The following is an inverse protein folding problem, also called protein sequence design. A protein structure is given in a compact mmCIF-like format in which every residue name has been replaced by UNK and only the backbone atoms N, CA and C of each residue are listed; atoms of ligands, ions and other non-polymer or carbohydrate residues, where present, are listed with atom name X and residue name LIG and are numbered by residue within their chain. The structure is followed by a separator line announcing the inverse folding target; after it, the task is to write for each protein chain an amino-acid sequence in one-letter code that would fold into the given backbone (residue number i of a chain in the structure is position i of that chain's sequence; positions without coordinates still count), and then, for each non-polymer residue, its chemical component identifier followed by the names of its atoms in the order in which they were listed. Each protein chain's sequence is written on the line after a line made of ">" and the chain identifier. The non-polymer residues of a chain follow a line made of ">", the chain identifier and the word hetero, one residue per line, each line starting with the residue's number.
data_IF_247204511509
#
_entry.id   IF_247204511509
#
_cell.length_a   1.000
_cell.length_b   1.000
_cell.length_c   1.000
_cell.angle_alpha   90.00
_cell.angle_beta   90.00
_cell.angle_gamma   90.00
#
_symmetry.space_group_name_H-M   'P 1'
#
loop_
_entity.id
_entity.type
_entity.pdbx_description
1 polymer ?
#
# COMPACT_ATOMS: atom_id res chain seq x y z
N UNK A 1 -2.94 3.07 -0.38
CA UNK A 1 -2.20 3.67 -0.84
C UNK A 1 -2.17 4.92 -0.05
N UNK A 2 -0.29 4.59 0.38
CA UNK A 2 -0.02 5.35 1.14
C UNK A 2 0.51 6.57 0.68
N UNK A 3 0.01 7.81 1.33
CA UNK A 3 0.21 8.85 0.72
C UNK A 3 1.56 9.72 1.37
N UNK A 4 2.19 8.63 2.20
CA UNK A 4 3.70 9.18 3.21
C UNK A 4 2.98 10.44 4.02
N UNK A 5 2.18 9.78 5.03
CA UNK A 5 1.33 10.48 5.86
C UNK A 5 0.85 11.87 5.41
N UNK A 6 0.21 11.44 4.10
CA UNK A 6 -0.55 13.01 3.33
C UNK A 6 0.79 14.09 2.52
N UNK A 7 1.58 13.67 2.65
CA UNK A 7 3.07 14.30 1.49
C UNK A 7 2.81 14.33 0.04
N UNK A 8 2.41 13.03 -0.53
CA UNK A 8 2.83 12.59 -1.77
C UNK A 8 1.01 12.65 -2.74
N UNK A 9 1.30 12.57 -4.22
CA UNK A 9 0.31 12.54 -5.19
C UNK A 9 0.04 10.72 -4.91
N UNK A 10 -1.05 10.15 -5.48
CA UNK A 10 -1.95 8.89 -5.05
C UNK A 10 -0.59 7.90 -5.57
N UNK A 11 -0.40 7.07 -4.23
CA UNK A 11 1.01 6.40 -4.25
C UNK A 11 -0.23 4.91 -4.67
N UNK A 12 0.12 4.23 -5.69
CA UNK A 12 -0.50 3.25 -5.73
C UNK A 12 -0.14 1.81 -5.13
N UNK A 13 0.70 1.90 -3.84
CA UNK A 13 1.26 1.05 -2.88
C UNK A 13 1.23 2.15 -1.60
N UNK A 14 2.46 1.07 -0.82
CA UNK A 14 2.57 1.46 0.54
C UNK A 14 4.24 1.83 0.84
N UNK A 15 4.51 2.88 0.81
CA UNK A 15 5.81 3.04 1.18
C UNK A 15 6.69 2.70 2.38
N UNK A 16 7.48 1.51 3.23
CA UNK A 16 7.86 1.41 4.65
C UNK A 16 9.50 2.26 4.62
N UNK A 17 9.76 2.98 4.83
CA UNK A 17 10.61 3.65 4.98
C UNK A 17 12.12 2.58 6.21
N UNK A 18 12.80 2.16 5.66
CA UNK A 18 14.09 1.21 6.13
C UNK A 18 15.63 1.79 5.83
N UNK A 19 16.59 1.40 6.79
CA UNK A 19 17.92 1.37 6.27
C UNK A 19 18.10 0.57 5.13
N UNK A 20 18.99 1.24 4.38
CA UNK A 20 19.51 0.41 2.96
C UNK A 20 20.24 -0.86 3.46
N UNK A 21 19.45 -1.87 2.60
CA UNK A 21 20.12 -3.24 3.24
C UNK A 21 19.43 -4.47 3.96
N UNK A 22 18.17 -3.44 4.45
CA UNK A 22 17.52 -4.42 5.36
C UNK A 22 16.53 -5.16 4.98
N UNK A 23 16.94 -6.76 5.31
CA UNK A 23 16.46 -7.69 4.45
C UNK A 23 14.59 -7.39 4.47
N UNK A 24 14.28 -7.86 2.84
CA UNK A 24 13.12 -8.58 2.79
C UNK A 24 12.06 -9.62 2.57
N UNK A 25 10.99 -10.11 2.84
CA UNK A 25 10.69 -11.11 3.01
C UNK A 25 9.36 -11.25 1.95
N UNK A 26 9.26 -12.20 1.86
CA UNK A 26 7.75 -12.65 1.12
C UNK A 26 6.91 -13.00 2.30
N UNK A 27 5.75 -12.63 1.92
CA UNK A 27 4.85 -12.20 3.00
C UNK A 27 3.36 -12.64 2.93
N UNK A 28 3.82 -13.99 2.12
CA UNK A 28 3.18 -15.07 2.14
C UNK A 28 3.51 -16.10 0.95
N UNK A 29 3.09 -17.06 1.22
CA UNK A 29 3.34 -18.54 0.23
C UNK A 29 3.17 -18.19 -1.27
N UNK A 30 3.55 -18.18 -2.24
CA UNK A 30 3.40 -17.80 -3.64
C UNK A 30 4.48 -18.26 -4.54
N UNK A 31 4.62 -17.85 -5.58
CA UNK A 31 5.46 -17.86 -6.76
C UNK A 31 5.87 -16.49 -7.71
N UNK A 32 6.95 -16.26 -7.46
CA UNK A 32 7.78 -15.20 -8.01
C UNK A 32 7.63 -15.35 -9.62
N UNK A 33 6.96 -14.27 -10.15
CA UNK A 33 6.68 -13.87 -11.58
C UNK A 33 7.21 -12.91 -12.10
N UNK A 34 7.82 -11.93 -11.32
CA UNK A 34 9.07 -11.10 -11.61
C UNK A 34 10.02 -10.79 -11.04
N UNK A 35 11.50 -11.14 -10.95
CA UNK A 35 12.58 -10.35 -9.73
C UNK A 35 13.77 -9.97 -10.76
N UNK A 36 13.80 -9.01 -10.50
CA UNK A 36 15.30 -8.01 -11.46
C UNK A 36 15.15 -6.98 -11.64
N UNK A 37 16.20 -6.04 -12.51
CA UNK A 37 15.86 -4.65 -13.00
C UNK A 37 14.12 -4.48 -13.96
N UNK A 38 13.75 -3.30 -14.00
CA UNK A 38 12.47 -3.16 -14.60
C UNK A 38 12.64 -2.04 -15.39
N UNK A 39 14.11 -2.22 -16.00
CA UNK A 39 14.54 -0.60 -16.87
C UNK A 39 13.59 -1.54 -18.44
N UNK A 40 13.63 -2.77 -18.62
CA UNK A 40 13.95 -3.15 -20.08
C UNK A 40 12.22 -3.46 -20.56
N UNK A 41 11.42 -3.95 -18.92
CA UNK A 41 10.04 -4.33 -18.87
C UNK A 41 9.69 -3.55 -17.78
N UNK A 42 8.24 -2.52 -18.57
CA UNK A 42 7.52 -1.88 -17.50
C UNK A 42 6.35 -2.97 -16.59
N UNK A 43 6.71 -2.76 -15.26
CA UNK A 43 6.58 -3.66 -14.22
C UNK A 43 5.38 -2.76 -13.78
N UNK A 44 5.70 -1.19 -13.93
CA UNK A 44 4.59 0.00 -12.90
C UNK A 44 4.06 0.62 -14.39
N UNK A 45 4.05 2.11 -14.11
CA UNK A 45 3.47 2.82 -15.59
C UNK A 45 5.01 3.14 -16.73
N UNK A 46 5.81 3.16 -16.08
CA UNK A 46 7.17 3.17 -17.09
C UNK A 46 8.18 2.16 -16.37
N UNK A 47 9.19 2.41 -17.77
CA UNK A 47 10.61 1.39 -17.49
C UNK A 47 11.15 1.91 -16.37
N UNK A 48 12.05 1.36 -15.80
CA UNK A 48 13.04 1.86 -14.03
C UNK A 48 12.15 2.45 -13.43
N UNK A 49 10.77 2.41 -13.28
CA UNK A 49 10.05 3.01 -11.97
C UNK A 49 10.55 2.60 -10.37
N UNK A 50 10.49 1.08 -10.82
CA UNK A 50 10.69 0.27 -9.27
C UNK A 50 12.06 0.31 -9.03
N UNK A 51 12.54 0.32 -10.29
CA UNK A 51 14.55 -0.18 -10.16
C UNK A 51 14.35 -1.30 -10.63
N UNK A 52 14.51 -2.55 -8.53
CA UNK A 52 14.38 -3.72 -9.24
C UNK A 52 13.23 -4.03 -8.09
N UNK A 53 12.08 -4.60 -8.55
CA UNK A 53 11.23 -5.36 -7.89
C UNK A 53 11.18 -6.94 -8.06
N UNK A 54 10.47 -7.35 -7.12
CA UNK A 54 10.11 -8.81 -6.83
C UNK A 54 8.65 -8.74 -7.19
N UNK A 55 8.16 -9.63 -7.30
CA UNK A 55 6.75 -9.90 -7.88
C UNK A 55 5.91 -10.95 -7.87
N UNK A 56 5.36 -11.58 -6.92
CA UNK A 56 4.92 -12.68 -6.02
C UNK A 56 3.55 -12.66 -6.70
N UNK A 57 2.95 -13.75 -6.73
CA UNK A 57 1.92 -13.88 -7.28
C UNK A 57 1.12 -14.99 -6.19
N UNK A 58 0.71 -14.45 -5.13
CA UNK A 58 -0.07 -15.76 -4.30
C UNK A 58 -0.75 -16.87 -4.25
N UNK A 59 -0.27 -17.91 -3.67
CA UNK A 59 -1.31 -19.11 -3.80
C UNK A 59 -3.02 -18.55 -3.03
N UNK A 60 -2.60 -17.86 -2.14
CA UNK A 60 -4.06 -17.55 -1.73
C UNK A 60 -5.08 -16.47 -2.90
N UNK A 61 -6.54 -16.95 -3.28
CA UNK A 61 -6.28 -16.30 -3.88
C UNK A 61 -7.94 -15.50 -3.27
N UNK A 62 -8.24 -14.13 -3.62
CA UNK A 62 -9.22 -13.00 -3.79
C UNK A 62 -10.67 -13.10 -4.40
N UNK A 63 -11.48 -13.99 -3.70
CA UNK A 63 -12.81 -14.18 -4.58
C UNK A 63 -12.77 -14.45 -6.00
N UNK A 64 -12.12 -15.76 -5.72
CA UNK A 64 -11.30 -16.64 -6.96
C UNK A 64 -10.55 -15.30 -8.17
N UNK A 65 -9.70 -14.66 -7.72
CA UNK A 65 -9.16 -13.79 -8.54
C UNK A 65 -7.56 -13.65 -8.13
N UNK A 66 -6.59 -14.10 -8.81
CA UNK A 66 -5.16 -14.23 -8.65
C UNK A 66 -4.78 -12.80 -7.90
N UNK A 67 -3.84 -12.74 -6.70
CA UNK A 67 -3.13 -11.95 -6.38
C UNK A 67 -1.94 -11.58 -6.05
N UNK A 68 -1.42 -10.19 -6.25
CA UNK A 68 0.01 -10.20 -6.70
C UNK A 68 0.68 -9.39 -6.02
N UNK A 69 1.81 -9.21 -4.69
CA UNK A 69 2.76 -8.48 -4.36
C UNK A 69 3.46 -8.31 -4.83
N UNK A 70 3.83 -6.59 -5.02
CA UNK A 70 5.12 -6.13 -5.38
C UNK A 70 5.99 -5.88 -4.20
N UNK A 71 6.96 -6.04 -4.27
CA UNK A 71 8.61 -5.14 -3.62
C UNK A 71 9.26 -4.69 -4.66
N UNK A 72 8.70 -3.17 -4.11
CA UNK A 72 10.13 -2.09 -4.99
C UNK A 72 10.90 -1.63 -4.83
N UNK A 73 12.07 -1.03 -5.17
CA UNK A 73 13.19 -0.27 -4.93
C UNK A 73 14.10 -1.01 -4.38
N UNK A 74 14.37 -1.95 -4.54
CA UNK A 74 15.01 -2.90 -3.36
C UNK A 74 16.41 -2.93 -4.24
N UNK A 75 17.52 -3.02 -3.20
CA UNK A 75 19.25 -3.05 -3.73
C UNK A 75 19.46 -4.39 -4.56
N UNK A 76 18.80 -5.35 -4.18
CA UNK A 76 18.73 -6.51 -4.70
C UNK A 76 17.85 -7.68 -4.45
N UNK A 77 18.03 -8.71 -5.25
CA UNK A 77 16.68 -9.67 -5.15
C UNK A 77 17.36 -11.32 -5.03
N UNK A 78 17.34 -11.88 -4.12
CA UNK A 78 17.85 -13.24 -3.79
C UNK A 78 16.51 -14.37 -4.24
N UNK A 79 15.89 -14.18 -4.89
CA UNK A 79 15.09 -14.90 -5.84
C UNK A 79 14.86 -14.74 -7.53
N UNK A 80 14.21 -15.92 -8.01
CA UNK A 80 14.30 -15.61 -9.47
C UNK A 80 12.54 -15.97 -10.27
N UNK A 81 12.54 -15.83 -10.90
CA UNK A 81 10.88 -15.59 -11.95
C UNK A 81 10.78 -17.24 -11.79
N UNK A 82 9.52 -17.99 -11.30
CA UNK A 82 9.12 -19.46 -11.13
C UNK A 82 9.35 -20.32 -10.26
N UNK A 83 10.09 -19.33 -8.84
CA UNK A 83 10.67 -20.20 -7.91
C UNK A 83 9.36 -19.81 -7.05
N UNK A 84 8.81 -21.04 -6.33
CA UNK A 84 8.01 -21.04 -4.93
C UNK A 84 8.68 -20.54 -3.77
N UNK A 85 8.63 -19.25 -3.15
CA UNK A 85 8.36 -19.03 -1.79
C UNK A 85 7.48 -19.29 -0.89
N UNK A 86 7.98 -19.58 0.58
CA UNK A 86 7.07 -19.65 1.61
C UNK A 86 7.33 -17.91 1.98
N UNK A 87 5.90 -18.05 3.07
CA UNK A 87 5.94 -16.58 4.03
C UNK A 87 7.60 -16.54 4.97
N UNK A 88 7.60 -15.84 5.02
CA UNK A 88 8.77 -15.68 5.89
C UNK A 88 10.21 -15.87 4.97
N UNK A 89 10.42 -16.44 3.96
CA UNK A 89 11.36 -16.89 3.14
C UNK A 89 11.73 -15.29 2.59
N UNK A 90 13.54 -14.59 3.09
CA UNK A 90 13.96 -13.90 2.33
C UNK A 90 13.87 -13.57 0.71
N UNK A 91 13.72 -12.24 0.13
CA UNK A 91 12.93 -12.16 -1.59
C UNK A 91 14.35 -11.46 -1.56
N UNK A 92 14.80 -10.53 -0.97
CA UNK A 92 15.88 -9.37 -1.63
C UNK A 92 16.39 -8.47 -0.03
N UNK A 93 16.68 -7.07 -0.38
CA UNK A 93 16.86 -6.13 0.64
C UNK A 93 16.22 -4.63 0.00
N UNK A 94 16.13 -3.65 1.50
CA UNK A 94 15.54 -2.69 0.76
C UNK A 94 16.96 -1.85 0.06
N UNK A 95 16.57 -0.94 -0.64
CA UNK A 95 17.27 -0.51 -1.46
C UNK A 95 17.09 0.97 -1.88
N UNK A 96 16.79 1.73 -2.87
CA UNK A 96 16.79 3.21 -3.43
C UNK A 96 17.00 3.29 -5.09
N UNK A 97 16.40 1.88 -5.31
CA UNK A 97 16.62 1.89 -6.69
C UNK A 97 14.95 2.79 -8.18
N UNK A 98 15.49 2.71 -9.02
CA UNK A 98 14.46 3.03 -9.72
C UNK A 98 14.27 4.76 -9.35
N UNK A 99 12.55 5.13 -9.16
CA UNK A 99 12.57 6.68 -8.90
C UNK A 99 12.48 7.14 -7.19
N UNK A 100 12.69 6.11 -6.49
CA UNK A 100 13.21 6.10 -5.36
C UNK A 100 13.52 7.32 -4.68
N UNK A 101 13.01 8.53 -4.18
CA UNK A 101 14.08 9.49 -3.40
C UNK A 101 15.36 9.30 -2.22
N UNK A 102 15.00 8.01 -1.62
CA UNK A 102 15.61 7.45 -0.55
C UNK A 102 15.62 6.25 -0.20
N UNK A 103 15.83 5.61 1.09
CA UNK A 103 16.33 4.22 1.35
C UNK A 103 14.67 3.44 1.88
N UNK A 104 13.86 3.00 1.17
CA UNK A 104 12.55 2.57 1.81
C UNK A 104 12.08 1.03 0.46
N UNK A 105 10.94 0.27 1.02
CA UNK A 105 10.50 -0.43 0.09
C UNK A 105 9.19 -0.08 -0.29
N UNK A 106 8.97 -0.11 -1.28
CA UNK A 106 7.02 -0.07 -1.64
C UNK A 106 7.17 -0.88 -1.83
N UNK A 107 5.56 -1.03 -1.67
CA UNK A 107 4.65 -2.37 -1.41
C UNK A 107 3.46 -2.10 -1.97
N UNK A 108 2.65 -2.83 -3.02
CA UNK A 108 1.58 -3.15 -4.08
C UNK A 108 1.24 -4.29 -3.63
N UNK A 109 -0.33 -4.28 -3.35
CA UNK A 109 -1.14 -5.74 -3.81
C UNK A 109 -1.84 -5.42 -4.72
N UNK A 110 -1.72 -6.16 -5.82
CA UNK A 110 -2.69 -6.15 -6.96
C UNK A 110 -3.99 -7.00 -7.19
N UNK A 111 -4.83 -7.00 -7.76
CA UNK A 111 -5.85 -8.59 -7.57
C UNK A 111 -6.55 -8.61 -9.25
N UNK A 112 -6.54 -9.61 -9.36
CA UNK A 112 -6.94 -10.06 -11.10
C UNK A 112 -5.94 -10.05 -11.93
N UNK A 113 -5.22 -8.37 -12.20
CA UNK A 113 -4.44 -8.55 -13.53
C UNK A 113 -2.84 -8.14 -12.15
N UNK A 114 -1.90 -8.90 -12.90
CA UNK A 114 -0.93 -7.99 -12.82
C UNK A 114 -0.16 -6.65 -13.29
N UNK A 115 -0.68 -5.54 -13.20
CA UNK A 115 -0.58 -4.53 -13.61
C UNK A 115 -0.64 -3.55 -12.75
N UNK A 116 -0.04 -1.52 -13.02
CA UNK A 116 -0.13 -0.82 -12.06
C UNK A 116 -1.71 -0.05 -11.75
N UNK A 117 -2.51 -0.54 -12.61
CA UNK A 117 -4.19 -0.09 -12.84
C UNK A 117 -4.89 -1.18 -12.07
N UNK A 118 -4.33 -2.30 -11.57
CA UNK A 118 -5.27 -3.29 -10.80
C UNK A 118 -4.77 -3.40 -9.27
N UNK A 119 -4.14 -2.31 -9.04
CA UNK A 119 -3.40 -1.98 -7.31
C UNK A 119 -4.92 -1.60 -6.49
N UNK A 120 -5.05 -2.22 -5.01
CA UNK A 120 -5.50 -1.95 -4.29
C UNK A 120 -4.45 -0.99 -3.01
N UNK A 121 -5.78 -0.62 -1.91
CA UNK A 121 -4.72 -0.46 -0.71
C UNK A 121 -3.93 -1.32 0.13
N UNK A 122 -2.85 -1.42 -0.12
CA UNK A 122 -2.30 -2.84 0.73
C UNK A 122 -2.13 -2.31 2.11
N UNK A 123 -2.68 -1.19 2.56
CA UNK A 123 -2.61 -1.57 3.80
C UNK A 123 -4.24 -2.41 4.93
N UNK A 124 -5.09 -2.59 4.11
CA UNK A 124 -5.58 -3.58 4.13
C UNK A 124 -5.51 -5.32 3.96
N UNK A 125 -4.18 -5.56 3.43
CA UNK A 125 -3.86 -6.63 3.31
C UNK A 125 -2.22 -6.62 4.26
N UNK A 126 -1.63 -5.88 4.66
CA UNK A 126 -1.47 -5.91 6.12
C UNK A 126 -1.30 -6.24 7.24
N UNK A 127 -1.14 -7.27 7.55
CA UNK A 127 -1.31 -7.91 9.42
C UNK A 127 -0.84 -6.75 10.19
N UNK A 128 -1.98 -5.84 10.68
CA UNK A 128 -1.62 -5.11 11.84
C UNK A 128 -0.68 -5.58 12.73
N UNK A 129 0.29 -3.97 13.57
CA UNK A 129 1.33 -4.72 14.37
C UNK A 129 0.18 -5.20 15.89
N UNK A 130 0.42 -5.66 16.81
CA UNK A 130 -0.11 -6.49 17.89
C UNK A 130 -0.40 -5.16 18.72
N UNK A 131 -1.89 -5.67 18.66
CA UNK A 131 -2.32 -4.28 19.68
C UNK A 131 -2.49 -2.99 18.89
N UNK A 132 -2.59 -3.07 17.66
CA UNK A 132 -3.22 -1.98 16.89
C UNK A 132 -4.05 -2.82 15.26
N UNK A 133 -4.94 -1.71 14.55
CA UNK A 133 -5.50 -2.20 13.75
C UNK A 133 -6.13 -1.27 12.97
N UNK A 134 -6.70 -1.57 11.50
CA UNK A 134 -7.01 -0.62 10.95
C UNK A 134 -8.72 0.36 10.79
N UNK A 135 -8.76 1.64 10.52
CA UNK A 135 -9.41 2.15 10.60
C UNK A 135 -9.91 2.75 9.33
N UNK A 136 -11.04 2.64 7.98
CA UNK A 136 -11.36 2.79 6.39
C UNK A 136 -12.93 3.37 6.65
N UNK A 137 -12.77 3.95 5.85
CA UNK A 137 -14.40 4.88 5.89
C UNK A 137 -14.03 5.33 4.20
N UNK A 138 -15.13 6.47 4.55
CA UNK A 138 -16.24 7.19 3.02
C UNK A 138 -16.59 8.59 3.24
N UNK A 139 -16.02 9.86 3.15
CA UNK A 139 -16.62 10.55 3.06
C UNK A 139 -16.86 10.98 1.33
N UNK A 140 -18.21 11.42 1.76
CA UNK A 140 -19.22 11.16 0.28
C UNK A 140 -20.11 12.98 0.44
N UNK A 141 -20.31 13.20 -0.54
CA UNK A 141 -21.57 14.09 -0.89
C UNK A 141 -22.59 13.84 -0.70
N UNK A 142 -23.58 14.69 -0.56
CA UNK A 142 -25.22 14.13 -0.54
C UNK A 142 -25.11 12.83 -1.29
N UNK A 143 -24.57 13.36 -2.87
CA UNK A 143 -25.19 12.72 -3.66
C UNK A 143 -24.14 11.62 -4.31
N UNK A 144 -23.55 11.16 -3.19
CA UNK A 144 -22.74 9.99 -2.84
C UNK A 144 -21.68 9.97 -3.61
N UNK A 145 -20.74 10.60 -4.20
CA UNK A 145 -19.50 10.82 -4.72
C UNK A 145 -18.21 10.95 -3.24
N UNK A 146 -17.28 10.38 -3.53
CA UNK A 146 -16.16 10.95 -3.23
C UNK A 146 -16.08 12.49 -2.74
N UNK A 147 -15.42 12.85 -1.69
CA UNK A 147 -14.71 13.90 -1.83
C UNK A 147 -13.42 13.63 -1.60
N UNK A 148 -12.55 14.10 -2.77
CA UNK A 148 -11.10 13.75 -2.53
C UNK A 148 -10.62 14.84 -1.31
N UNK A 149 -9.29 14.76 -0.95
CA UNK A 149 -8.57 15.66 -0.43
C UNK A 149 -8.99 15.88 0.86
N UNK A 150 -9.92 15.53 1.96
CA UNK A 150 -10.40 15.89 3.37
C UNK A 150 -9.69 15.63 4.02
N UNK A 151 -9.58 16.31 4.62
CA UNK A 151 -8.60 16.17 5.89
C UNK A 151 -9.26 15.30 7.29
N UNK A 152 -9.01 14.08 7.52
CA UNK A 152 -9.23 13.46 8.79
C UNK A 152 -8.35 13.49 10.09
N UNK A 153 -9.07 13.68 11.02
CA UNK A 153 -8.13 13.96 12.35
C UNK A 153 -8.53 12.68 13.37
N UNK A 154 -7.82 11.96 13.77
CA UNK A 154 -8.15 11.12 14.55
C UNK A 154 -7.63 11.62 16.44
N UNK A 155 -8.74 11.70 16.99
CA UNK A 155 -8.47 11.82 18.40
C UNK A 155 -8.82 10.39 19.17
N UNK A 156 -7.33 9.84 19.66
CA UNK A 156 -7.34 9.14 20.56
C UNK A 156 -7.76 9.05 22.66
N UNK A 157 -8.31 8.29 22.55
CA UNK A 157 -8.67 7.85 24.03
C UNK A 157 -10.30 8.50 24.70
N UNK A 158 -10.37 8.39 26.05
CA UNK A 158 -11.40 8.73 26.67
C UNK A 158 -12.39 10.21 26.43
N UNK A 159 -11.46 11.13 26.21
CA UNK A 159 -12.28 12.47 25.91
C UNK A 159 -11.49 13.42 25.12
N UNK A 160 -10.75 12.12 24.14
CA UNK A 160 -10.68 12.91 22.55
C UNK A 160 -10.05 14.33 22.71
N UNK A 161 -9.28 15.31 23.54
CA UNK A 161 -8.73 16.48 23.93
C UNK A 161 -7.50 17.00 22.69
N UNK A 162 -7.23 15.75 21.64
CA UNK A 162 -6.53 16.35 20.63
C UNK A 162 -5.99 15.19 19.44
N UNK A 163 -5.95 15.37 18.52
CA UNK A 163 -5.65 15.03 17.40
C UNK A 163 -4.59 14.34 17.54
N UNK A 164 -4.01 12.60 17.21
CA UNK A 164 -2.91 12.21 17.23
C UNK A 164 -2.08 11.52 16.16
N UNK A 165 -3.30 11.53 15.18
CA UNK A 165 -3.25 10.36 14.08
C UNK A 165 -4.05 11.37 12.86
N UNK A 166 -3.53 11.50 11.31
CA UNK A 166 -3.76 12.51 10.37
C UNK A 166 -4.49 11.17 9.33
N UNK A 167 -5.46 11.70 8.72
CA UNK A 167 -5.47 10.79 7.26
C UNK A 167 -5.95 12.32 6.40
N UNK A 168 -5.72 11.90 4.71
CA UNK A 168 -6.40 12.55 3.62
C UNK A 168 -7.69 11.47 2.93
N UNK A 169 -8.91 11.49 2.52
CA UNK A 169 -9.30 11.44 1.59
C UNK A 169 -8.74 11.49 0.35
N UNK A 170 -8.73 10.62 -0.22
CA UNK A 170 -7.85 9.62 -1.39
C UNK A 170 -8.36 10.86 -2.89
N UNK A 171 -7.12 11.15 -3.45
CA UNK A 171 -7.70 12.05 -4.67
C UNK A 171 -8.42 11.54 -5.60
N UNK A 172 -9.47 11.64 -6.01
CA UNK A 172 -10.42 10.49 -7.21
C UNK A 172 -10.53 11.57 -8.15
N UNK A 173 -10.05 12.61 -8.34
CA UNK A 173 -10.00 13.39 -9.12
C UNK A 173 -10.17 12.59 -10.67
N UNK A 174 -9.48 11.39 -11.20
CA UNK A 174 -9.74 10.91 -12.19
C UNK A 174 -9.64 9.13 -12.55
N UNK A 175 -10.44 8.46 -11.31
CA UNK A 175 -10.31 7.27 -11.25
C UNK A 175 -9.01 6.55 -10.83
N UNK A 176 -8.30 7.32 -10.22
CA UNK A 176 -6.54 6.76 -10.11
C UNK A 176 -6.51 5.62 -8.70
N UNK A 177 -7.25 5.86 -8.52
CA UNK A 177 -7.44 4.91 -6.75
C UNK A 177 -8.66 3.56 -7.19
N UNK A 178 -8.38 2.32 -7.10
CA UNK A 178 -8.86 1.33 -6.81
C UNK A 178 -9.67 1.29 -5.09
N UNK A 179 -10.64 1.67 -4.58
CA UNK A 179 -11.38 1.26 -3.29
C UNK A 179 -11.21 -0.80 -3.53
N UNK A 180 -11.34 -0.91 -1.98
CA UNK A 180 -11.89 -2.29 -2.08
C UNK A 180 -13.41 -2.17 -2.70
N UNK A 181 -14.02 -3.24 -3.60
CA UNK A 181 -15.32 -3.14 -3.98
C UNK A 181 -16.16 -3.13 -3.03
N UNK A 182 -16.15 -3.70 -1.64
CA UNK A 182 -17.10 -3.99 -1.18
C UNK A 182 -17.52 -2.98 0.01
N UNK A 183 -16.33 -2.22 0.34
CA UNK A 183 -16.15 -0.95 1.12
C UNK A 183 -16.31 -0.23 0.63
N UNK A 184 -15.49 0.35 -1.08
CA UNK A 184 -15.54 1.65 -1.35
C UNK A 184 -14.65 3.10 -0.92
N UNK A 185 -13.83 2.40 0.41
CA UNK A 185 -13.71 3.54 1.11
C UNK A 185 -12.62 4.35 0.09
N UNK A 186 -12.79 5.77 0.78
CA UNK A 186 -12.02 6.90 0.17
C UNK A 186 -10.78 7.77 1.17
N UNK A 187 -10.84 6.42 2.13
CA UNK A 187 -9.56 6.83 3.42
C UNK A 187 -9.45 5.55 4.16
N UNK A 188 -7.90 5.54 4.12
CA UNK A 188 -8.19 4.13 5.46
C UNK A 188 -6.53 4.86 6.18
N UNK A 189 -6.67 4.41 7.43
CA UNK A 189 -5.34 4.37 8.11
C UNK A 189 -5.11 3.42 9.39
N UNK A 190 -4.09 2.75 8.73
CA UNK A 190 -3.36 1.34 9.57
C UNK A 190 -2.54 1.72 10.94
N UNK A 191 -2.67 1.30 11.82
CA UNK A 191 -1.36 0.92 12.82
C UNK A 191 -1.89 2.06 14.02
N UNK A 192 -3.24 1.91 13.59
CA UNK A 192 -3.78 2.86 15.07
C UNK A 192 -3.92 1.63 16.31
N UNK A 193 -3.43 2.41 17.56
CA UNK A 193 -3.12 1.79 18.50
C UNK A 193 -4.92 1.46 18.73
N UNK A 194 -5.49 0.16 19.44
CA UNK A 194 -6.89 -0.43 19.87
C UNK A 194 -7.37 0.39 20.81
N UNK A 195 -7.92 1.02 21.05
CA UNK A 195 -9.13 2.13 21.92
C UNK A 195 -10.37 2.63 20.95
N UNK A 196 -11.15 3.72 21.83
CA UNK A 196 -11.65 4.56 21.39
C UNK A 196 -11.14 5.56 20.50
N UNK A 197 -12.07 5.87 19.54
CA UNK A 197 -11.65 7.34 18.53
C UNK A 197 -12.89 8.05 18.32
N UNK A 198 -12.47 9.71 18.38
CA UNK A 198 -13.54 10.31 17.72
C UNK A 198 -12.77 10.84 16.30
N UNK A 199 -13.48 10.99 15.51
CA UNK A 199 -12.75 10.66 13.79
C UNK A 199 -13.98 11.88 13.69
N UNK A 200 -12.94 13.05 13.19
CA UNK A 200 -13.45 14.57 12.44
C UNK A 200 -12.97 14.39 10.74
N UNK A 201 -14.34 14.76 10.42
CA UNK A 201 -13.61 15.07 9.23
C UNK A 201 -14.05 16.22 8.51
N UNK A 202 -13.02 17.43 7.85
CA UNK A 202 -13.90 19.07 7.84
C UNK A 202 -13.82 19.23 6.20
N UNK A 203 -14.69 19.68 6.34
CA UNK A 203 -15.20 20.03 4.41
C UNK A 203 -15.87 21.73 4.16
N UNK A 204 -14.83 21.96 3.40
CA UNK A 204 -15.56 23.27 3.53
C UNK A 204 -14.81 24.75 4.65
N UNK A 205 -14.75 24.31 5.77
CA UNK A 205 -14.07 24.87 6.74
C UNK A 205 -15.28 24.95 7.87
#
# INVERSE_FOLDING_TARGET
>A
ASTGQGAYLVHHGADIANPLGTPLYAPADGTVVFAGPDDQVAVGPTTNFFGIPVVIELDRRYRDQPVYVLLGHMSSTTVTPGQHVQRGQQVGAVGSTGIALGPHVHVEVRIGVNDYDHTVNPEFWLEPLAGHGTVAGRVLTADGRHLPEVPLLFYPGPNFNSPRYYAYTYIDGLGLINPDEQWGENFLLSDLPAGDYLVEATVNG
#
